data_IF_137220713737
#
_entry.id   IF_137220713737
#
_cell.length_a   1.000
_cell.length_b   1.000
_cell.length_c   1.000
_cell.angle_alpha   90.00
_cell.angle_beta   90.00
_cell.angle_gamma   90.00
#
_symmetry.space_group_name_H-M   'P 1'
#
loop_
_entity.id
_entity.type
_entity.pdbx_description
1 polymer ?
#
# COMPACT_ATOMS: atom_id res chain seq x y z
N UNK A 1 5.64 -15.75 -28.64
CA UNK A 1 6.42 -14.40 -28.42
C UNK A 1 6.18 -13.94 -26.95
N UNK A 2 6.97 -13.56 -26.16
CA UNK A 2 6.44 -12.61 -24.91
C UNK A 2 6.24 -11.44 -25.23
N UNK A 3 5.03 -11.15 -24.86
CA UNK A 3 4.50 -9.69 -25.22
C UNK A 3 5.52 -8.66 -24.67
N UNK A 4 6.32 -8.96 -23.44
CA UNK A 4 6.73 -8.03 -22.31
C UNK A 4 8.58 -8.97 -22.86
N UNK A 5 8.83 -9.66 -23.33
CA UNK A 5 10.27 -10.08 -23.27
C UNK A 5 10.80 -10.99 -22.02
N UNK A 6 9.81 -11.03 -20.94
CA UNK A 6 9.88 -11.91 -19.49
C UNK A 6 9.63 -13.07 -19.74
N UNK A 7 10.15 -13.75 -18.87
CA UNK A 7 9.87 -15.18 -18.67
C UNK A 7 8.79 -15.52 -17.81
N UNK A 8 7.55 -16.35 -17.98
CA UNK A 8 6.52 -16.88 -17.44
C UNK A 8 6.77 -17.72 -16.96
N UNK A 9 7.04 -17.43 -15.18
CA UNK A 9 7.56 -18.36 -14.29
C UNK A 9 5.96 -18.67 -13.52
N UNK A 10 6.08 -20.27 -13.26
CA UNK A 10 4.98 -20.34 -12.50
C UNK A 10 4.95 -19.82 -11.01
N UNK A 11 4.08 -19.08 -10.42
CA UNK A 11 4.33 -18.49 -8.91
C UNK A 11 3.43 -18.87 -8.07
N UNK A 12 3.47 -19.71 -6.59
CA UNK A 12 2.72 -20.01 -5.49
C UNK A 12 1.76 -18.75 -5.52
N UNK A 13 0.28 -19.17 -5.78
CA UNK A 13 -0.46 -18.36 -5.46
C UNK A 13 -0.81 -18.47 -3.93
N UNK A 14 -0.26 -16.67 -3.68
CA UNK A 14 -0.56 -16.45 -1.79
C UNK A 14 -1.58 -16.35 -1.60
N UNK A 15 -2.57 -17.32 -0.78
CA UNK A 15 -3.74 -16.59 0.07
C UNK A 15 -3.47 -15.79 0.73
N UNK A 16 -4.43 -14.37 0.77
CA UNK A 16 -4.29 -13.55 1.74
C UNK A 16 -5.28 -14.33 3.17
N UNK A 17 -4.14 -14.31 4.08
CA UNK A 17 -4.75 -15.18 5.58
C UNK A 17 -5.48 -13.88 6.35
N UNK A 18 -4.76 -12.94 6.54
CA UNK A 18 -5.38 -11.71 7.08
C UNK A 18 -6.22 -10.73 6.29
N UNK A 19 -7.58 -11.22 7.10
CA UNK A 19 -8.53 -9.76 6.96
C UNK A 19 -8.33 -8.55 7.64
N UNK A 20 -8.40 -7.68 6.67
CA UNK A 20 -8.24 -6.27 7.66
C UNK A 20 -9.35 -5.64 7.47
N UNK A 21 -10.32 -5.35 8.39
CA UNK A 21 -11.83 -5.04 8.36
C UNK A 21 -11.33 -3.57 8.67
N UNK A 22 -11.21 -2.22 7.86
CA UNK A 22 -11.64 -0.60 7.97
C UNK A 22 -12.87 -0.07 8.26
N UNK A 23 -13.91 -1.12 8.69
CA UNK A 23 -15.32 -0.52 8.49
C UNK A 23 -15.61 -0.10 9.74
N UNK A 24 -14.76 -0.44 11.36
CA UNK A 24 -14.59 0.21 12.49
C UNK A 24 -14.43 0.92 12.95
N UNK A 25 -15.02 1.52 13.78
CA UNK A 25 -14.12 2.60 14.57
C UNK A 25 -12.53 2.33 14.82
N UNK A 26 -12.25 1.36 15.29
CA UNK A 26 -10.79 0.66 15.20
C UNK A 26 -10.16 0.70 13.75
N UNK A 27 -10.97 0.27 12.92
CA UNK A 27 -10.23 0.69 11.28
C UNK A 27 -9.45 1.94 11.32
N UNK A 28 -10.89 2.82 11.43
CA UNK A 28 -10.94 4.54 11.06
C UNK A 28 -9.60 4.80 11.66
N UNK A 29 -9.41 4.47 13.25
CA UNK A 29 -8.04 4.75 14.42
C UNK A 29 -6.70 4.75 13.62
N UNK A 30 -6.86 2.64 13.38
CA UNK A 30 -5.87 2.84 12.18
C UNK A 30 -5.00 3.27 10.88
N UNK A 31 -6.21 3.95 9.85
CA UNK A 31 -6.03 4.29 9.16
C UNK A 31 -5.25 5.58 9.14
N UNK A 32 -6.25 6.43 10.55
CA UNK A 32 -5.77 7.60 11.00
C UNK A 32 -3.89 7.31 11.21
N UNK A 33 -3.94 6.88 12.37
CA UNK A 33 -2.63 6.46 12.86
C UNK A 33 -1.38 6.09 11.87
N UNK A 34 -1.45 5.02 11.00
CA UNK A 34 -0.84 5.21 10.01
C UNK A 34 -0.41 6.12 8.88
N UNK A 35 -1.60 6.45 8.63
CA UNK A 35 -1.62 8.23 7.65
C UNK A 35 -0.55 9.25 8.42
N UNK A 36 -0.55 9.69 9.43
CA UNK A 36 -0.08 10.47 10.15
C UNK A 36 1.75 9.60 10.27
N UNK A 37 1.85 8.61 10.56
CA UNK A 37 3.09 7.97 10.67
C UNK A 37 3.72 8.53 9.08
N UNK A 38 3.02 8.14 8.05
CA UNK A 38 3.60 7.54 6.49
C UNK A 38 4.10 9.67 6.31
N UNK A 39 2.96 10.37 6.42
CA UNK A 39 3.42 11.90 5.91
C UNK A 39 4.61 12.70 6.50
N UNK A 40 4.52 11.94 8.45
CA UNK A 40 5.77 12.52 9.05
C UNK A 40 7.07 12.17 8.41
N UNK A 41 7.03 10.49 7.89
CA UNK A 41 8.58 10.03 7.16
C UNK A 41 8.51 10.42 5.80
N UNK A 42 7.45 10.71 5.28
CA UNK A 42 7.68 11.32 3.75
C UNK A 42 7.88 12.16 3.75
N UNK A 43 8.00 13.62 4.57
CA UNK A 43 7.34 15.03 4.44
C UNK A 43 7.62 15.63 3.06
N UNK A 44 8.96 15.30 2.61
CA UNK A 44 9.54 16.06 1.54
C UNK A 44 9.09 15.02 -0.02
N UNK A 45 8.28 14.36 0.34
CA UNK A 45 8.05 13.54 -0.85
C UNK A 45 6.66 14.12 -1.07
N UNK A 46 5.64 14.03 -0.18
CA UNK A 46 4.44 15.00 -0.37
C UNK A 46 4.35 16.21 -0.31
N UNK A 47 5.12 16.99 -0.16
CA UNK A 47 5.89 18.72 -0.26
C UNK A 47 5.50 18.65 -1.68
N UNK A 48 6.59 17.88 -2.05
CA UNK A 48 7.00 17.86 -3.75
C UNK A 48 5.79 17.31 -4.75
N UNK A 49 4.90 16.49 -4.16
CA UNK A 49 3.57 15.87 -4.63
C UNK A 49 2.78 17.07 -4.14
N UNK A 50 2.65 17.86 -3.54
CA UNK A 50 1.46 18.86 -3.17
C UNK A 50 1.72 20.33 -4.10
N UNK A 51 3.18 20.15 -4.78
CA UNK A 51 3.29 20.99 -6.01
C UNK A 51 2.84 21.04 -7.32
N UNK A 52 2.99 19.97 -7.24
CA UNK A 52 2.67 19.42 -8.41
C UNK A 52 1.01 19.71 -9.02
#
# INVERSE_FOLDING_TARGET
MKKYGVEIVDRPKIKATKILDLSSKKGELLVRKLTIKILNRHKKTFQRLADL
#
